data_IF_739189257426
#
_entry.id   IF_739189257426
#
_cell.length_a   1.000
_cell.length_b   1.000
_cell.length_c   1.000
_cell.angle_alpha   90.00
_cell.angle_beta   90.00
_cell.angle_gamma   90.00
#
_symmetry.space_group_name_H-M   'P 1'
#
loop_
_entity.id
_entity.type
_entity.pdbx_description
1 polymer ?
#
# COMPACT_ATOMS: atom_id res chain seq x y z
N UNK A 1 3.39 14.33 33.62
CA UNK A 1 3.74 12.99 33.26
C UNK A 1 3.26 12.33 31.26
N UNK A 2 4.35 12.19 30.77
CA UNK A 2 3.95 11.54 29.88
C UNK A 2 3.66 10.04 29.88
N UNK A 3 2.26 10.17 29.29
CA UNK A 3 1.80 8.66 29.18
C UNK A 3 2.22 7.64 28.31
N UNK A 4 3.00 6.82 28.11
CA UNK A 4 3.62 5.88 27.81
C UNK A 4 2.68 5.52 27.03
N UNK A 5 2.73 5.90 25.41
CA UNK A 5 1.72 5.07 24.40
C UNK A 5 2.18 3.76 23.97
N UNK A 6 0.96 2.71 24.44
CA UNK A 6 1.08 1.66 24.20
C UNK A 6 1.31 1.14 22.83
N UNK A 7 1.97 0.17 22.61
CA UNK A 7 1.55 -0.06 21.16
C UNK A 7 0.76 -1.03 20.37
N UNK A 8 -0.61 -1.18 21.03
CA UNK A 8 -2.34 -1.11 20.78
C UNK A 8 -2.33 -0.30 20.06
N UNK A 9 -2.23 0.84 21.13
CA UNK A 9 -2.68 2.17 21.13
C UNK A 9 -2.07 3.03 19.26
N UNK A 10 -0.98 2.38 19.07
CA UNK A 10 0.54 2.87 18.12
C UNK A 10 -0.66 2.08 16.56
N UNK A 11 -1.23 1.11 16.91
CA UNK A 11 -1.64 0.65 15.89
C UNK A 11 -2.89 0.51 15.75
N UNK A 12 -3.68 0.76 16.74
CA UNK A 12 -5.03 1.50 16.73
C UNK A 12 -5.35 3.15 15.93
N UNK A 13 -4.23 3.67 16.38
CA UNK A 13 -4.06 5.25 15.84
C UNK A 13 -3.41 4.69 14.04
N UNK A 14 -2.82 3.93 13.52
CA UNK A 14 -2.28 3.66 12.38
C UNK A 14 -3.20 3.09 11.45
N UNK A 15 -4.07 1.85 12.18
CA UNK A 15 -5.05 1.31 11.14
C UNK A 15 -6.21 2.43 11.09
N UNK A 16 -6.76 3.10 11.87
CA UNK A 16 -7.71 4.21 11.66
C UNK A 16 -7.54 5.27 10.64
N UNK A 17 -5.99 5.72 10.86
CA UNK A 17 -5.41 6.72 9.78
C UNK A 17 -5.28 5.99 8.49
N UNK A 18 -4.82 4.78 8.10
CA UNK A 18 -5.04 4.04 6.93
C UNK A 18 -6.51 3.93 6.38
N UNK A 19 -7.49 3.82 7.03
CA UNK A 19 -8.82 3.48 6.73
C UNK A 19 -9.78 5.10 6.29
N UNK A 20 -9.51 5.76 6.72
CA UNK A 20 -9.26 7.81 6.53
C UNK A 20 -8.56 7.95 4.88
N UNK A 21 -7.12 7.47 5.20
CA UNK A 21 -6.44 7.57 3.80
C UNK A 21 -7.44 6.88 2.47
N UNK A 22 -7.77 5.76 3.01
CA UNK A 22 -8.75 4.34 2.17
C UNK A 22 -9.66 5.33 1.70
N UNK A 23 -10.82 5.63 2.39
CA UNK A 23 -11.97 6.19 1.92
C UNK A 23 -11.60 7.28 1.60
N UNK A 24 -10.48 8.43 1.41
CA UNK A 24 -10.13 9.45 0.85
C UNK A 24 -9.74 9.29 -0.40
N UNK A 25 -8.83 8.12 -0.66
CA UNK A 25 -8.40 8.03 -1.89
C UNK A 25 -9.70 7.17 -2.99
N UNK A 26 -10.53 6.65 -2.02
CA UNK A 26 -11.93 5.89 -2.89
C UNK A 26 -12.66 6.98 -3.16
N UNK A 27 -12.67 8.16 -2.32
CA UNK A 27 -13.75 9.62 -3.38
C UNK A 27 -12.93 10.04 -3.77
N UNK A 28 -11.77 10.28 -3.84
CA UNK A 28 -11.25 11.21 -5.55
C UNK A 28 -11.23 10.02 -6.63
N UNK A 29 -11.00 8.58 -6.07
CA UNK A 29 -11.45 7.83 -7.64
C UNK A 29 -12.52 8.17 -8.34
N UNK A 30 -13.39 7.64 -7.00
CA UNK A 30 -14.66 8.22 -7.69
C UNK A 30 -15.29 9.17 -8.64
N UNK A 31 -14.85 10.42 -7.69
CA UNK A 31 -14.93 11.76 -8.54
C UNK A 31 -14.07 11.97 -9.70
N UNK A 32 -12.49 11.72 -9.82
CA UNK A 32 -12.16 11.44 -11.35
C UNK A 32 -12.76 10.68 -12.12
N UNK A 33 -13.68 9.40 -11.57
CA UNK A 33 -14.21 8.79 -12.64
C UNK A 33 -15.58 9.06 -13.41
N UNK A 34 -16.83 10.01 -12.10
CA UNK A 34 -17.68 10.11 -12.48
C UNK A 34 -18.04 11.34 -12.46
N UNK A 35 -17.68 12.53 -12.04
CA UNK A 35 -17.38 13.97 -11.75
C UNK A 35 -17.06 14.47 -13.13
N UNK A 36 -15.99 14.12 -12.92
CA UNK A 36 -14.70 14.94 -14.49
C UNK A 36 -15.33 13.92 -15.72
N UNK A 37 -15.67 15.07 -16.64
CA UNK A 37 -16.07 14.12 -17.96
C UNK A 37 -14.66 13.79 -18.81
N UNK A 38 -15.17 12.53 -19.72
CA UNK A 38 -13.46 12.01 -20.43
C UNK A 38 -12.23 12.60 -20.67
N UNK A 39 -11.53 12.44 -19.87
CA UNK A 39 -9.70 13.05 -20.34
C UNK A 39 -9.63 13.51 -21.35
N UNK A 40 -10.33 12.93 -22.50
CA UNK A 40 -10.12 13.94 -23.64
C UNK A 40 -10.92 14.96 -24.06
N UNK A 41 -11.76 15.31 -23.13
CA UNK A 41 -12.47 16.78 -22.50
C UNK A 41 -12.73 17.63 -21.81
N UNK A 42 -12.06 17.33 -20.66
CA UNK A 42 -11.29 17.68 -19.32
C UNK A 42 -10.53 19.26 -19.46
N UNK A 43 -9.82 19.11 -20.18
CA UNK A 43 -8.70 20.48 -20.74
C UNK A 43 -9.39 21.77 -19.89
N UNK A 44 -10.80 22.11 -19.78
CA UNK A 44 -11.22 23.11 -19.53
C UNK A 44 -12.00 22.76 -17.96
N UNK A 45 -12.38 22.20 -17.72
CA UNK A 45 -13.44 21.52 -16.65
C UNK A 45 -12.56 21.96 -15.43
N UNK A 46 -13.13 22.24 -14.25
CA UNK A 46 -12.69 22.82 -13.04
C UNK A 46 -13.65 22.61 -12.17
N UNK A 47 -13.14 21.72 -11.12
CA UNK A 47 -13.96 20.83 -9.99
C UNK A 47 -12.79 21.60 -8.39
N UNK A 48 -13.40 23.00 -7.88
CA UNK A 48 -13.02 23.78 -6.85
C UNK A 48 -11.92 24.62 -7.23
N UNK A 49 -11.75 24.94 -8.47
CA UNK A 49 -10.52 25.86 -8.84
C UNK A 49 -9.57 25.13 -9.49
N UNK A 50 -9.67 23.40 -9.29
CA UNK A 50 -8.23 22.62 -9.61
C UNK A 50 -8.87 21.88 -10.77
N UNK A 51 -8.11 21.92 -11.88
CA UNK A 51 -8.29 21.10 -13.39
C UNK A 51 -8.39 19.22 -12.83
N UNK A 52 -8.38 18.57 -14.12
CA UNK A 52 -8.03 17.24 -13.84
C UNK A 52 -6.67 16.59 -13.23
N UNK A 53 -5.82 17.46 -14.31
CA UNK A 53 -4.40 16.88 -13.78
C UNK A 53 -4.30 17.00 -12.63
N UNK A 54 -4.51 18.39 -11.81
CA UNK A 54 -4.47 18.79 -10.25
C UNK A 54 -5.41 17.97 -9.30
N UNK A 55 -5.97 17.17 -9.58
CA UNK A 55 -7.34 16.04 -9.11
C UNK A 55 -6.34 14.78 -9.17
N UNK A 56 -6.12 14.30 -10.35
CA UNK A 56 -4.99 13.38 -10.77
C UNK A 56 -3.94 13.25 -10.05
N UNK A 57 -3.00 14.72 -9.39
CA UNK A 57 -1.84 14.28 -8.72
C UNK A 57 -2.13 14.59 -7.20
N UNK A 58 -3.32 15.14 -6.66
CA UNK A 58 -3.92 14.55 -5.25
C UNK A 58 -4.61 13.05 -4.92
N UNK A 59 -4.87 12.40 -6.29
CA UNK A 59 -5.31 11.03 -6.52
C UNK A 59 -3.98 10.44 -6.19
N UNK A 60 -2.58 10.61 -6.87
CA UNK A 60 -1.47 9.61 -7.06
C UNK A 60 -0.73 10.30 -5.37
N UNK A 61 -0.25 11.58 -4.89
CA UNK A 61 -0.43 11.53 -3.68
C UNK A 61 -0.76 10.93 -2.26
N UNK A 62 -1.95 10.90 -2.39
CA UNK A 62 -3.10 9.88 -1.66
C UNK A 62 -2.06 8.50 -1.89
N UNK A 63 -2.24 8.02 -3.27
CA UNK A 63 -2.02 6.30 -3.13
C UNK A 63 -0.77 6.34 -2.90
N UNK A 64 0.07 7.00 -3.25
CA UNK A 64 1.86 7.16 -2.14
C UNK A 64 2.26 7.08 -0.60
N UNK A 65 0.64 8.03 0.08
CA UNK A 65 0.85 7.90 1.54
C UNK A 65 0.15 6.17 1.90
N UNK A 66 -0.77 5.95 1.22
CA UNK A 66 -1.66 4.65 1.52
C UNK A 66 -0.86 3.68 1.14
N UNK A 67 0.09 3.56 0.26
CA UNK A 67 1.36 2.55 -0.06
C UNK A 67 1.97 2.25 1.36
N UNK A 68 3.01 3.88 1.53
CA UNK A 68 3.89 4.26 2.55
C UNK A 68 3.43 3.87 3.99
N UNK A 69 1.94 3.61 4.25
CA UNK A 69 1.43 3.61 5.64
C UNK A 69 0.93 1.89 5.43
N UNK A 70 0.57 1.32 4.69
CA UNK A 70 0.56 -0.27 4.49
C UNK A 70 1.74 -1.04 4.56
N UNK A 71 2.85 -0.17 3.83
CA UNK A 71 4.17 -1.10 4.45
C UNK A 71 4.64 -0.72 5.75
N UNK A 72 4.35 0.48 6.82
CA UNK A 72 4.60 0.76 7.75
C UNK A 72 4.08 -0.34 8.83
N UNK A 73 2.45 -0.55 8.40
CA UNK A 73 1.59 -1.41 9.25
C UNK A 73 1.91 -2.80 9.22
N UNK A 74 2.49 -3.25 7.64
CA UNK A 74 3.07 -4.45 7.22
C UNK A 74 3.97 -5.03 8.71
N UNK A 75 5.01 -4.12 8.67
CA UNK A 75 6.18 -4.02 9.40
C UNK A 75 5.75 -3.86 10.72
N UNK A 76 5.06 -3.27 11.42
CA UNK A 76 4.49 -3.17 12.33
C UNK A 76 3.69 -4.98 13.01
N UNK A 77 3.32 -5.68 12.25
CA UNK A 77 2.04 -6.73 12.40
C UNK A 77 2.91 -7.94 11.80
N UNK A 78 4.75 -7.82 11.33
CA UNK A 78 5.13 -8.94 11.27
C UNK A 78 5.47 -9.97 12.42
N UNK A 79 5.81 -9.19 13.09
CA UNK A 79 5.79 -10.84 14.39
C UNK A 79 4.44 -11.47 14.51
N UNK A 80 3.49 -11.13 14.69
CA UNK A 80 1.88 -11.38 14.39
C UNK A 80 2.03 -12.58 13.24
N UNK A 81 2.20 -12.19 11.61
CA UNK A 81 1.94 -12.57 10.80
C UNK A 81 3.05 -13.82 10.66
N UNK A 82 4.45 -13.93 11.24
CA UNK A 82 5.31 -15.21 11.57
C UNK A 82 4.82 -16.09 13.11
N UNK A 83 3.93 -15.84 13.78
CA UNK A 83 3.38 -16.35 14.75
C UNK A 83 1.95 -17.28 13.99
N UNK A 84 1.14 -16.53 12.71
CA UNK A 84 0.29 -17.17 12.01
C UNK A 84 0.43 -17.69 11.51
N UNK A 85 1.72 -18.23 10.60
CA UNK A 85 2.50 -18.46 9.70
C UNK A 85 3.09 -20.19 10.40
N UNK A 86 3.81 -19.71 11.63
CA UNK A 86 4.05 -21.05 12.20
C UNK A 86 3.20 -21.75 13.10
N UNK A 87 2.03 -21.40 13.38
CA UNK A 87 0.95 -21.99 13.86
C UNK A 87 -0.21 -22.94 12.89
N UNK A 88 0.06 -22.34 11.23
CA UNK A 88 -0.64 -23.08 10.24
C UNK A 88 0.50 -23.94 10.11
N UNK A 89 1.95 -23.69 9.48
CA UNK A 89 2.61 -25.15 9.55
C UNK A 89 3.07 -26.06 10.43
N UNK A 90 2.41 -25.78 11.88
CA UNK A 90 2.67 -26.71 12.87
C UNK A 90 1.41 -27.65 12.71
N UNK A 91 0.13 -26.91 12.36
CA UNK A 91 -1.30 -28.13 12.35
C UNK A 91 -1.21 -28.67 10.83
N UNK A 92 -0.44 -28.73 10.00
CA UNK A 92 -0.50 -29.29 8.56
C UNK A 92 0.85 -30.30 8.93
N UNK A 93 2.02 -29.74 9.70
CA UNK A 93 3.13 -30.96 10.21
C UNK A 93 3.69 -30.98 11.54
N UNK A 94 2.51 -32.00 12.45
CA UNK A 94 2.30 -31.79 13.71
C UNK A 94 3.99 -32.92 14.28
N UNK A 95 4.23 -33.38 13.14
CA UNK A 95 6.01 -33.85 13.78
C UNK A 95 7.41 -33.15 13.50
N UNK A 96 7.53 -31.91 12.59
CA UNK A 96 8.38 -31.44 12.54
C UNK A 96 8.60 -30.35 13.54
N UNK A 97 9.67 -30.85 14.42
CA UNK A 97 10.25 -29.56 15.42
C UNK A 97 10.92 -28.19 14.84
N UNK A 98 9.65 -27.37 14.85
CA UNK A 98 10.12 -25.74 14.13
C UNK A 98 11.12 -25.17 15.44
N UNK A 99 12.44 -25.22 14.90
CA UNK A 99 13.41 -24.06 15.95
C UNK A 99 12.72 -22.91 16.29
N UNK A 100 13.18 -22.55 17.43
CA UNK A 100 12.63 -21.46 18.03
C UNK A 100 13.45 -19.99 17.21
N UNK A 101 12.98 -19.78 16.08
CA UNK A 101 12.91 -18.48 15.64
C UNK A 101 13.51 -17.27 16.06
N UNK A 102 14.76 -16.80 16.42
CA UNK A 102 14.78 -15.06 16.84
C UNK A 102 14.39 -14.31 16.33
N UNK A 103 14.12 -13.17 17.13
CA UNK A 103 13.40 -12.11 16.72
C UNK A 103 14.29 -11.50 15.34
N UNK A 104 15.49 -11.01 15.35
CA UNK A 104 16.22 -10.79 14.14
C UNK A 104 15.96 -11.67 13.05
N UNK A 105 15.95 -12.97 13.04
CA UNK A 105 16.01 -13.95 11.83
C UNK A 105 14.05 -13.52 11.35
N UNK A 106 13.33 -13.29 12.28
CA UNK A 106 11.82 -12.83 11.34
C UNK A 106 11.98 -12.07 11.12
N UNK A 107 12.68 -10.60 11.21
CA UNK A 107 12.89 -9.37 10.91
C UNK A 107 13.38 -9.63 9.51
N UNK A 108 14.78 -10.12 8.98
CA UNK A 108 15.14 -10.35 7.96
C UNK A 108 14.02 -11.13 7.04
N UNK A 109 13.58 -11.54 7.23
CA UNK A 109 12.19 -12.35 6.65
C UNK A 109 11.52 -11.37 5.54
N UNK A 110 11.32 -10.64 6.76
CA UNK A 110 10.37 -9.65 6.30
C UNK A 110 10.85 -8.43 5.24
N UNK A 111 11.98 -8.16 5.85
CA UNK A 111 12.36 -7.32 4.72
C UNK A 111 12.78 -7.56 3.72
N UNK A 112 13.23 -9.07 3.79
CA UNK A 112 13.45 -9.89 2.57
C UNK A 112 12.81 -10.15 1.43
N UNK A 113 10.89 -10.31 1.86
CA UNK A 113 10.01 -10.42 1.27
C UNK A 113 9.51 -8.91 0.76
N UNK A 114 9.28 -8.12 1.63
CA UNK A 114 9.09 -6.73 1.01
C UNK A 114 10.13 -5.98 0.06
N UNK A 115 11.18 -6.12 0.15
CA UNK A 115 12.35 -6.31 -1.04
C UNK A 115 11.61 -6.67 -2.68
N UNK A 116 11.83 -7.99 -1.84
CA UNK A 116 11.39 -8.85 -3.63
C UNK A 116 9.89 -8.68 -3.95
N UNK A 117 8.84 -8.06 -3.21
CA UNK A 117 7.45 -7.80 -3.92
C UNK A 117 7.98 -5.98 -4.32
N UNK A 118 8.54 -5.20 -3.75
CA UNK A 118 8.64 -4.14 -4.80
C UNK A 118 9.70 -4.24 -5.71
N UNK A 119 10.98 -5.14 -5.72
CA UNK A 119 11.16 -5.08 -7.06
C UNK A 119 10.08 -6.05 -8.01
N UNK A 120 9.36 -6.75 -8.03
CA UNK A 120 8.58 -7.11 -9.22
C UNK A 120 7.68 -6.35 -9.15
N UNK A 121 7.60 -5.28 -8.52
CA UNK A 121 6.00 -3.89 -8.59
C UNK A 121 6.87 -3.38 -9.72
N UNK A 122 8.60 -2.78 -9.11
CA UNK A 122 9.16 -2.30 -10.46
C UNK A 122 9.78 -2.90 -11.39
N UNK A 123 9.52 -3.76 -11.61
CA UNK A 123 9.91 -4.50 -12.97
C UNK A 123 8.52 -4.60 -14.17
N UNK A 124 7.69 -4.72 -13.50
CA UNK A 124 5.83 -4.64 -14.01
C UNK A 124 5.97 -3.11 -14.35
N UNK A 125 6.65 -1.83 -13.25
CA UNK A 125 6.33 -0.86 -13.83
C UNK A 125 7.14 -0.44 -15.50
N UNK A 126 8.66 -0.97 -15.17
CA UNK A 126 9.39 -0.61 -16.39
C UNK A 126 8.97 -1.47 -17.65
N UNK A 127 8.43 -2.69 -17.73
CA UNK A 127 7.93 -3.95 -18.43
C UNK A 127 7.14 -2.94 -19.49
N UNK A 128 5.82 -1.87 -18.56
CA UNK A 128 4.78 -1.09 -19.13
C UNK A 128 5.41 -0.19 -19.60
N UNK A 129 6.72 0.50 -18.87
CA UNK A 129 7.07 1.77 -19.76
C UNK A 129 8.38 1.76 -20.75
N UNK A 130 8.51 0.55 -20.91
CA UNK A 130 9.31 -0.26 -22.51
C UNK A 130 8.22 -0.98 -23.59
N UNK A 131 6.63 -1.12 -23.03
CA UNK A 131 6.10 -1.23 -24.41
C UNK A 131 4.79 -0.46 -24.04
N UNK A 132 4.82 0.61 -23.89
CA UNK A 132 3.91 1.63 -24.16
C UNK A 132 4.12 1.88 -25.86
N UNK A 133 3.27 2.49 -27.06
CA UNK A 133 3.03 2.37 -28.29
C UNK A 133 2.47 3.93 -28.09
N UNK A 134 2.89 4.62 -28.90
CA UNK A 134 2.83 5.82 -29.35
C UNK A 134 1.32 5.66 -30.53
N UNK A 135 0.28 6.80 -30.16
CA UNK A 135 -1.09 6.87 -31.05
C UNK A 135 -0.40 6.81 -32.66
N UNK A 136 -1.59 5.81 -33.33
CA UNK A 136 -0.96 5.34 -35.10
C UNK A 136 -1.14 7.28 -35.70
N UNK A 137 -0.22 7.36 -36.16
CA UNK A 137 -0.43 8.84 -37.07
C UNK A 137 -1.36 9.05 -38.05
N UNK A 138 -2.06 9.65 -38.10
CA UNK A 138 -3.40 9.68 -38.83
C UNK A 138 -2.69 9.82 -40.05
#
# INVERSE_FOLDING_TARGET
MSERISKTDVNFWLDTFLLCVFLLLCWISVVLRYVFPPIYKSSQWTLWGLDYARWSDVHFVTLCVMVAGILLHVMLHWPWVCGVVTTWRRKRHPKSAIPKQDSGSRTLWGVGLLIVILNVLGLGIAAASLTIQSPPVP
#
